data_IF_325412659906
#
_entry.id   IF_325412659906
#
_cell.length_a   1.000
_cell.length_b   1.000
_cell.length_c   1.000
_cell.angle_alpha   90.00
_cell.angle_beta   90.00
_cell.angle_gamma   90.00
#
_symmetry.space_group_name_H-M   'P 1'
#
loop_
_entity.id
_entity.type
_entity.pdbx_description
1 polymer ?
#
# COMPACT_ATOMS: atom_id res chain seq x y z
N UNK A 1 -26.72 -14.37 -1.20
CA UNK A 1 -27.76 -14.98 -0.49
C UNK A 1 -29.20 -14.37 -1.21
N UNK A 2 -30.21 -15.69 -1.66
CA UNK A 2 -31.25 -15.39 -2.27
C UNK A 2 -32.36 -14.38 -1.65
N UNK A 3 -32.49 -13.00 -2.28
CA UNK A 3 -33.10 -12.29 -0.89
C UNK A 3 -34.73 -12.13 -2.11
N UNK A 4 -35.00 -13.10 -2.80
CA UNK A 4 -36.73 -13.77 -3.41
C UNK A 4 -37.29 -13.93 -2.36
N UNK A 5 -39.08 -13.62 -3.19
CA UNK A 5 -39.77 -14.00 -2.45
C UNK A 5 -39.68 -15.84 -1.40
N UNK A 6 -39.30 -16.79 -2.80
CA UNK A 6 -39.13 -17.79 -1.93
C UNK A 6 -37.91 -18.25 -1.61
N UNK A 7 -36.74 -17.29 -2.00
CA UNK A 7 -35.35 -17.44 -1.10
C UNK A 7 -35.05 -17.24 0.60
N UNK A 8 -36.27 -15.98 0.43
CA UNK A 8 -36.52 -15.85 2.32
C UNK A 8 -38.00 -16.55 2.76
N UNK A 9 -38.46 -17.28 2.28
CA UNK A 9 -39.79 -18.39 2.53
C UNK A 9 -40.81 -17.58 2.76
N UNK A 10 -41.32 -16.42 2.16
CA UNK A 10 -42.40 -15.96 2.12
C UNK A 10 -43.47 -16.54 1.29
N UNK A 11 -44.39 -16.52 1.51
CA UNK A 11 -45.54 -17.48 0.68
C UNK A 11 -47.10 -16.60 0.43
N UNK A 12 -47.38 -16.52 -0.87
CA UNK A 12 -48.78 -15.95 -1.17
C UNK A 12 -50.18 -16.55 -0.56
N UNK A 13 -49.93 -16.00 1.05
CA UNK A 13 -51.28 -16.18 2.34
C UNK A 13 -52.21 -14.81 1.54
N UNK A 14 -53.39 -15.61 1.88
CA UNK A 14 -54.05 -14.10 2.22
C UNK A 14 -54.28 -13.49 3.41
N UNK A 15 -55.22 -12.56 3.47
CA UNK A 15 -55.34 -11.38 4.72
C UNK A 15 -56.66 -11.98 5.55
N UNK A 16 -57.60 -12.78 5.05
CA UNK A 16 -58.81 -13.39 5.37
C UNK A 16 -59.46 -13.47 6.46
N UNK A 17 -57.94 -14.17 7.64
CA UNK A 17 -58.14 -15.03 8.83
C UNK A 17 -57.31 -14.26 9.39
N UNK A 18 -57.26 -14.44 10.71
CA UNK A 18 -56.40 -14.00 11.73
C UNK A 18 -55.20 -14.88 12.12
N UNK A 19 -55.58 -16.43 11.70
CA UNK A 19 -54.45 -17.45 11.73
C UNK A 19 -53.85 -16.86 10.55
N UNK A 20 -54.00 -16.61 9.33
CA UNK A 20 -53.25 -16.00 8.11
C UNK A 20 -52.13 -15.28 8.21
N UNK A 21 -53.36 -14.20 8.95
CA UNK A 21 -52.26 -12.72 8.87
C UNK A 21 -51.10 -13.10 10.23
N UNK A 22 -51.34 -13.97 10.92
CA UNK A 22 -50.43 -14.04 11.94
C UNK A 22 -49.02 -15.11 11.60
N UNK A 23 -49.55 -15.83 10.76
CA UNK A 23 -48.59 -16.89 9.79
C UNK A 23 -47.76 -15.91 8.76
N UNK A 24 -48.40 -14.71 7.79
CA UNK A 24 -47.43 -14.25 7.28
C UNK A 24 -47.05 -13.07 8.42
N UNK A 25 -47.12 -12.84 9.54
CA UNK A 25 -46.42 -11.74 10.32
C UNK A 25 -45.05 -12.47 10.45
N UNK A 26 -45.33 -13.74 11.25
CA UNK A 26 -43.83 -14.41 11.58
C UNK A 26 -42.98 -15.03 10.47
N UNK A 27 -43.74 -14.87 9.00
CA UNK A 27 -42.34 -15.19 7.72
C UNK A 27 -42.03 -13.74 7.61
N UNK A 28 -42.39 -12.86 7.56
CA UNK A 28 -41.76 -11.60 7.63
C UNK A 28 -41.06 -11.14 8.33
N UNK A 29 -41.02 -11.32 9.65
CA UNK A 29 -40.20 -11.43 11.13
C UNK A 29 -38.83 -12.54 10.83
N UNK A 30 -39.30 -13.49 10.15
CA UNK A 30 -38.16 -14.67 10.39
C UNK A 30 -37.44 -14.17 8.76
N UNK A 31 -37.92 -13.84 6.94
CA UNK A 31 -37.08 -12.99 6.28
C UNK A 31 -36.34 -11.76 6.65
N UNK A 32 -36.98 -10.80 7.65
CA UNK A 32 -35.90 -9.85 8.26
C UNK A 32 -34.86 -9.89 9.06
N UNK A 33 -34.97 -11.47 9.90
CA UNK A 33 -34.08 -11.21 10.63
C UNK A 33 -32.92 -11.97 9.72
N UNK A 34 -33.29 -12.78 8.70
CA UNK A 34 -32.28 -13.72 7.31
C UNK A 34 -31.34 -12.15 6.94
N UNK A 35 -32.16 -11.06 6.26
CA UNK A 35 -31.82 -10.40 5.88
C UNK A 35 -30.61 -9.71 6.94
N UNK A 36 -30.77 -9.27 7.92
CA UNK A 36 -29.87 -8.08 8.94
C UNK A 36 -28.72 -9.22 9.26
N UNK A 37 -28.90 -10.55 9.12
CA UNK A 37 -27.80 -11.69 9.57
C UNK A 37 -27.03 -11.41 8.40
N UNK A 38 -27.20 -11.34 7.18
CA UNK A 38 -26.52 -11.09 6.10
C UNK A 38 -26.20 -10.09 5.84
N UNK A 39 -26.48 -8.61 6.00
CA UNK A 39 -26.27 -7.51 6.35
C UNK A 39 -24.90 -7.61 7.18
N UNK A 40 -25.27 -7.84 8.33
CA UNK A 40 -24.04 -7.95 9.14
C UNK A 40 -22.94 -8.87 8.58
N UNK A 41 -23.12 -10.25 7.79
CA UNK A 41 -22.12 -11.03 7.22
C UNK A 41 -20.98 -9.92 6.07
N UNK A 42 -21.98 -8.90 5.34
CA UNK A 42 -21.47 -7.98 4.54
C UNK A 42 -20.82 -6.82 5.15
N UNK A 43 -21.08 -6.11 6.42
CA UNK A 43 -20.49 -5.63 7.34
C UNK A 43 -19.29 -5.95 7.69
N UNK A 44 -19.16 -7.12 8.43
CA UNK A 44 -17.75 -7.92 9.15
C UNK A 44 -16.92 -7.94 7.73
N UNK A 45 -17.18 -8.22 6.74
CA UNK A 45 -16.32 -8.69 5.44
C UNK A 45 -15.86 -7.11 4.45
N UNK A 46 -16.85 -5.65 4.92
CA UNK A 46 -16.27 -4.70 4.87
C UNK A 46 -15.67 -4.96 5.19
N UNK A 47 -15.57 -4.48 6.85
CA UNK A 47 -14.71 -3.79 8.06
C UNK A 47 -12.82 -4.81 7.28
N UNK A 48 -12.96 -6.28 6.84
CA UNK A 48 -12.04 -6.73 7.02
C UNK A 48 -11.37 -6.15 5.77
N UNK A 49 -12.19 -5.69 4.41
CA UNK A 49 -11.64 -5.00 3.46
C UNK A 49 -10.57 -4.01 3.53
N UNK A 50 -11.55 -2.53 4.28
CA UNK A 50 -10.98 -1.44 5.01
C UNK A 50 -9.46 -2.00 6.22
N UNK A 51 -9.46 -2.73 6.73
CA UNK A 51 -8.42 -3.22 7.07
C UNK A 51 -7.05 -3.17 6.46
N UNK A 52 -7.23 -4.05 5.34
CA UNK A 52 -6.69 -4.35 4.60
C UNK A 52 -6.02 -3.61 3.21
N UNK A 53 -7.20 -2.42 2.78
CA UNK A 53 -7.08 -1.37 2.70
C UNK A 53 -5.82 -0.51 2.96
N UNK A 54 -6.00 -0.27 4.56
CA UNK A 54 -5.36 0.25 5.00
C UNK A 54 -3.90 0.26 5.83
N UNK A 55 -3.65 -1.27 5.64
CA UNK A 55 -3.17 -1.77 5.67
C UNK A 55 -1.73 -1.60 4.01
N UNK A 56 -2.10 -1.92 3.32
CA UNK A 56 -1.89 -1.69 1.74
C UNK A 56 -1.44 -0.63 1.79
N UNK A 57 -2.20 0.79 2.09
CA UNK A 57 -2.08 2.13 2.00
C UNK A 57 -0.68 2.32 2.87
N UNK A 58 -0.59 2.05 4.12
CA UNK A 58 0.44 2.58 4.82
C UNK A 58 1.87 1.62 4.45
N UNK A 59 1.75 0.43 3.85
CA UNK A 59 3.15 -0.45 2.96
C UNK A 59 3.49 0.45 2.34
N UNK A 60 2.51 0.75 1.49
CA UNK A 60 3.07 1.69 -0.11
C UNK A 60 3.67 3.29 0.50
N UNK A 61 3.13 3.53 1.24
CA UNK A 61 3.55 4.90 1.94
C UNK A 61 5.15 4.58 2.44
N UNK A 62 5.63 3.37 2.94
CA UNK A 62 6.25 2.37 3.98
C UNK A 62 7.43 2.56 2.12
N UNK A 63 6.77 1.56 1.66
CA UNK A 63 7.75 1.44 0.41
C UNK A 63 8.22 2.25 -0.81
N UNK A 64 7.67 3.57 -0.58
CA UNK A 64 7.79 4.57 -1.70
C UNK A 64 8.83 5.24 -0.95
N UNK A 65 8.42 5.70 1.13
CA UNK A 65 9.88 6.23 1.74
C UNK A 65 11.12 5.60 1.94
N UNK A 66 10.77 4.24 1.92
CA UNK A 66 11.98 3.15 1.64
C UNK A 66 13.10 3.00 0.45
N UNK A 67 12.13 3.28 -0.73
CA UNK A 67 13.15 3.48 -2.12
C UNK A 67 13.62 5.02 -2.21
N UNK A 68 12.95 5.70 -1.73
CA UNK A 68 13.75 7.07 -2.18
C UNK A 68 14.77 7.56 -1.05
N UNK A 69 14.63 6.58 -0.14
CA UNK A 69 16.14 6.95 1.19
C UNK A 69 17.24 5.57 0.45
N UNK A 70 16.97 4.61 -0.20
CA UNK A 70 17.65 4.00 -1.04
C UNK A 70 18.30 4.59 -2.79
N UNK A 71 17.69 5.61 -2.85
CA UNK A 71 18.48 6.08 -3.93
C UNK A 71 19.00 7.27 -3.67
N UNK A 72 18.52 7.74 -2.36
CA UNK A 72 19.54 9.22 -1.54
C UNK A 72 20.89 8.16 -1.27
N UNK A 73 20.52 7.07 -0.77
CA UNK A 73 21.84 6.12 0.05
C UNK A 73 23.01 6.21 -1.45
N UNK A 74 22.37 5.84 -2.35
CA UNK A 74 23.30 5.17 -3.64
C UNK A 74 23.74 6.61 -4.29
N UNK A 75 22.84 7.73 -4.47
CA UNK A 75 23.54 8.95 -4.80
C UNK A 75 24.81 9.44 -3.81
N UNK A 76 24.46 9.36 -2.46
CA UNK A 76 25.25 9.78 -1.20
C UNK A 76 26.69 8.65 -1.47
N UNK A 77 26.55 7.86 -1.84
CA UNK A 77 27.52 6.35 -1.86
C UNK A 77 28.41 6.82 -3.74
N UNK A 78 27.70 6.78 -4.78
CA UNK A 78 28.31 8.08 -5.88
C UNK A 78 29.02 9.09 -5.76
N UNK A 79 28.28 9.86 -5.20
CA UNK A 79 28.81 10.92 -4.93
C UNK A 79 29.88 11.01 -3.90
N UNK A 80 30.50 10.50 -3.19
CA UNK A 80 31.90 10.36 -2.48
C UNK A 80 32.77 9.89 -3.25
N UNK A 81 32.54 8.45 -3.87
CA UNK A 81 33.28 8.11 -4.84
C UNK A 81 33.85 8.69 -6.07
N UNK A 82 32.84 9.61 -6.30
CA UNK A 82 33.04 11.02 -7.38
C UNK A 82 33.90 11.93 -6.49
N UNK A 83 33.97 12.52 -5.61
CA UNK A 83 34.05 13.50 -5.02
C UNK A 83 35.98 12.87 -4.43
N UNK A 84 36.15 11.69 -3.98
CA UNK A 84 37.22 10.45 -4.03
C UNK A 84 38.45 10.30 -5.40
N UNK A 85 37.54 10.62 -6.55
CA UNK A 85 38.45 10.22 -7.67
C UNK A 85 39.01 11.26 -8.39
N UNK A 86 37.87 12.89 -7.60
CA UNK A 86 38.24 14.16 -8.52
C UNK A 86 39.57 14.36 -7.33
N UNK A 87 39.80 14.43 -5.78
CA UNK A 87 40.73 14.48 -4.94
C UNK A 87 41.94 14.04 -5.74
N UNK A 88 41.59 12.25 -6.04
CA UNK A 88 42.82 12.11 -6.28
C UNK A 88 43.33 12.55 -8.00
N UNK A 89 42.44 12.42 -8.60
CA UNK A 89 42.98 13.12 -10.22
C UNK A 89 43.44 14.52 -9.97
N UNK A 90 43.06 15.79 -8.68
CA UNK A 90 43.84 16.54 -8.40
C UNK A 90 45.15 16.46 -7.55
N UNK A 91 45.42 15.24 -7.23
CA UNK A 91 46.34 14.77 -6.53
C UNK A 91 47.94 14.17 -7.48
N UNK A 92 46.96 13.83 -8.58
CA UNK A 92 47.35 13.51 -9.93
C UNK A 92 47.87 14.56 -10.99
N UNK A 93 47.07 15.50 -11.01
CA UNK A 93 47.84 16.37 -11.42
C UNK A 93 48.60 17.61 -10.69
N UNK A 94 48.67 17.89 -9.55
CA UNK A 94 49.37 18.78 -8.55
C UNK A 94 51.05 17.79 -8.84
N UNK A 95 50.90 16.34 -8.72
CA UNK A 95 51.91 15.66 -8.58
C UNK A 95 52.97 15.84 -9.65
N UNK A 96 52.73 16.01 -11.21
CA UNK A 96 52.67 15.61 -12.14
C UNK A 96 53.38 17.11 -12.56
N UNK A 97 52.33 18.44 -12.13
CA UNK A 97 53.10 19.58 -12.08
C UNK A 97 54.61 19.58 -11.11
N UNK A 98 54.08 19.28 -10.08
CA UNK A 98 55.43 19.59 -9.06
C UNK A 98 56.65 18.85 -9.73
N UNK A 99 56.83 17.48 -10.24
CA UNK A 99 57.63 16.99 -11.01
C UNK A 99 58.09 17.65 -11.87
N UNK A 100 57.17 18.01 -12.73
CA UNK A 100 57.73 18.87 -14.34
C UNK A 100 58.12 19.68 -13.66
N UNK A 101 58.39 21.13 -13.17
CA UNK A 101 58.85 22.11 -12.41
C UNK A 101 60.08 21.48 -11.98
N UNK A 102 60.50 20.47 -11.11
CA UNK A 102 61.38 19.76 -10.38
C UNK A 102 62.52 19.83 -11.78
N UNK A 103 62.25 18.92 -12.80
CA UNK A 103 63.10 18.63 -13.75
C UNK A 103 63.36 19.80 -14.76
N UNK A 104 62.86 21.22 -14.36
CA UNK A 104 62.85 22.28 -15.21
C UNK A 104 63.92 23.03 -14.41
N UNK A 105 63.94 23.10 -13.33
CA UNK A 105 64.75 23.44 -12.17
C UNK A 105 66.15 22.71 -12.10
N UNK A 106 66.02 22.06 -12.27
CA UNK A 106 67.52 20.95 -12.93
C UNK A 106 68.02 21.34 -14.14
N UNK A 107 67.29 21.73 -14.78
CA UNK A 107 67.58 21.77 -16.22
C UNK A 107 68.71 23.18 -16.29
N UNK A 108 68.16 24.32 -15.43
CA UNK A 108 68.60 25.35 -15.06
C UNK A 108 69.84 25.19 -14.15
N UNK A 109 69.81 24.46 -13.33
CA UNK A 109 70.84 24.50 -12.59
C UNK A 109 71.99 24.08 -12.78
#
# INVERSE_FOLDING_TARGET
MDASMEGLGLTNDNFISKIEMTKILGQLQEARETLRDYSASIQTDLRVIETRRDFIQKNVNTFQAGGDDLILADLNEKGSQILALQTRQLIQFETLSFTSNLNILDLFS
#
